data_IF_432100880657
#
_entry.id   IF_432100880657
#
_cell.length_a   1.000
_cell.length_b   1.000
_cell.length_c   1.000
_cell.angle_alpha   90.00
_cell.angle_beta   90.00
_cell.angle_gamma   90.00
#
_symmetry.space_group_name_H-M   'P 1'
#
loop_
_entity.id
_entity.type
_entity.pdbx_description
1 polymer ?
#
# COMPACT_ATOMS: atom_id res chain seq x y z
N UNK A 1 0.21 -6.98 -35.33
CA UNK A 1 1.47 -6.69 -34.08
C UNK A 1 0.61 -6.31 -33.10
N UNK A 2 0.72 -6.69 -32.11
CA UNK A 2 -0.18 -6.28 -31.05
C UNK A 2 0.53 -4.62 -30.28
N UNK A 3 1.30 -3.73 -30.40
CA UNK A 3 1.77 -2.64 -29.63
C UNK A 3 1.28 -3.14 -28.07
N UNK A 4 1.96 -3.31 -27.36
CA UNK A 4 1.82 -3.33 -25.62
C UNK A 4 2.16 -2.08 -25.56
N UNK A 5 1.08 -1.36 -25.08
CA UNK A 5 0.31 0.29 -24.60
C UNK A 5 1.94 0.06 -23.05
N UNK A 6 2.38 1.22 -22.79
CA UNK A 6 2.93 1.74 -22.01
C UNK A 6 2.27 1.42 -20.39
N UNK A 7 2.02 0.18 -19.33
CA UNK A 7 1.76 0.24 -18.59
C UNK A 7 2.45 1.09 -17.47
N UNK A 8 1.97 2.08 -16.43
CA UNK A 8 2.52 2.14 -15.54
C UNK A 8 1.93 1.53 -14.04
N UNK A 9 3.50 1.27 -13.13
CA UNK A 9 2.79 0.29 -12.07
C UNK A 9 3.46 0.92 -11.12
N UNK A 10 2.34 0.56 -10.18
CA UNK A 10 2.21 1.20 -8.80
C UNK A 10 1.90 0.23 -7.56
N UNK A 11 2.79 0.71 -6.62
CA UNK A 11 2.68 -0.24 -5.14
C UNK A 11 1.23 0.95 -3.96
N UNK A 12 0.80 -0.45 -3.57
CA UNK A 12 -0.39 0.73 -3.11
C UNK A 12 -0.97 -0.86 -1.55
N UNK A 13 -1.50 -0.22 -1.03
CA UNK A 13 -2.25 -1.00 0.30
C UNK A 13 -3.48 -1.47 0.34
N UNK A 14 -3.81 -2.68 0.03
CA UNK A 14 -5.19 -3.13 0.45
C UNK A 14 -6.64 -2.27 1.33
N UNK A 15 -7.23 -1.92 1.18
CA UNK A 15 -8.05 -0.97 2.44
C UNK A 15 -8.93 -1.88 2.70
N UNK A 16 -10.14 -2.50 1.76
CA UNK A 16 -11.30 -2.90 1.75
C UNK A 16 -11.25 -3.95 0.62
N UNK A 17 -12.03 -4.89 0.73
CA UNK A 17 -12.55 -6.32 -0.04
C UNK A 17 -14.33 -5.84 -0.34
N UNK A 18 -14.23 -5.92 -1.91
CA UNK A 18 -15.98 -5.50 -2.10
C UNK A 18 -16.16 -6.91 -3.00
N UNK A 19 -17.80 -7.67 -2.48
CA UNK A 19 -18.19 -8.42 -2.72
C UNK A 19 -17.93 -8.40 -4.14
N UNK A 20 -18.16 -8.05 -5.04
CA UNK A 20 -18.06 -8.04 -6.86
C UNK A 20 -16.46 -9.01 -6.78
N UNK A 21 -15.87 -8.80 -6.24
CA UNK A 21 -14.52 -9.73 -6.00
C UNK A 21 -13.18 -8.08 -6.78
N UNK A 22 -14.03 -6.96 -6.75
CA UNK A 22 -13.07 -5.88 -6.71
C UNK A 22 -12.49 -5.64 -5.40
N UNK A 23 -11.27 -4.84 -5.02
CA UNK A 23 -10.68 -4.30 -3.99
C UNK A 23 -10.40 -3.18 -4.44
N UNK A 24 -10.67 -2.61 -3.19
CA UNK A 24 -10.58 -0.69 -2.70
C UNK A 24 -8.31 -0.82 -2.36
N UNK A 25 -8.02 -0.40 -3.26
CA UNK A 25 -6.36 -0.10 -2.91
C UNK A 25 -6.53 1.08 -2.77
N UNK A 26 -5.82 1.79 -1.37
CA UNK A 26 -4.88 3.02 -1.40
C UNK A 26 -3.09 2.96 -2.41
N UNK A 27 -3.16 4.01 -3.16
CA UNK A 27 -2.00 4.08 -3.76
C UNK A 27 -0.90 5.04 -2.65
N UNK A 28 0.36 4.41 -2.62
CA UNK A 28 1.20 5.55 -1.95
C UNK A 28 1.29 6.94 -2.58
N UNK A 29 0.42 7.08 -3.40
CA UNK A 29 0.11 8.90 -4.02
C UNK A 29 -0.79 9.10 -3.52
N UNK A 30 -1.54 8.56 -2.94
CA UNK A 30 -2.86 9.03 -1.63
C UNK A 30 -4.26 8.79 -2.45
N UNK A 31 -4.07 8.41 -3.70
CA UNK A 31 -5.12 7.68 -4.56
C UNK A 31 -5.93 6.43 -3.73
N UNK A 32 -7.36 6.65 -3.87
CA UNK A 32 -8.22 5.17 -3.68
C UNK A 32 -8.06 4.45 -5.11
N UNK A 33 -7.88 4.02 -5.32
CA UNK A 33 -8.38 3.06 -6.86
C UNK A 33 -9.10 1.67 -6.99
N UNK A 34 -9.69 1.32 -7.86
CA UNK A 34 -10.73 -0.05 -8.20
C UNK A 34 -9.49 -1.25 -8.66
N UNK A 35 -9.48 -1.81 -8.25
CA UNK A 35 -8.24 -3.14 -8.07
C UNK A 35 -9.14 -4.42 -8.60
N UNK A 36 -9.08 -5.06 -9.71
CA UNK A 36 -9.21 -6.78 -9.94
C UNK A 36 -7.90 -7.58 -10.04
N UNK A 37 -8.49 -8.43 -10.05
CA UNK A 37 -7.36 -9.28 -9.67
C UNK A 37 -7.08 -9.56 -11.34
N UNK A 38 -5.93 -10.25 -11.36
CA UNK A 38 -5.17 -11.00 -12.89
C UNK A 38 -5.38 -12.07 -12.88
N UNK A 39 -5.94 -12.62 -14.29
CA UNK A 39 -5.97 -13.85 -14.23
C UNK A 39 -4.64 -14.73 -13.80
N UNK A 40 -3.37 -14.39 -13.67
CA UNK A 40 -2.06 -15.22 -13.26
C UNK A 40 -2.57 -15.31 -11.65
N UNK A 41 -3.14 -14.16 -10.73
CA UNK A 41 -3.30 -14.63 -9.63
C UNK A 41 -4.62 -15.51 -9.16
N UNK A 42 -5.51 -15.40 -10.24
CA UNK A 42 -6.86 -16.46 -10.00
C UNK A 42 -5.86 -18.00 -10.01
N UNK A 43 -4.99 -18.19 -10.90
CA UNK A 43 -4.53 -19.30 -11.40
C UNK A 43 -3.70 -20.04 -10.02
N UNK A 44 -2.87 -18.95 -9.65
CA UNK A 44 -2.03 -19.34 -8.53
C UNK A 44 -2.65 -19.31 -7.29
N UNK A 45 -3.59 -19.20 -7.36
CA UNK A 45 -4.33 -19.39 -5.87
C UNK A 45 -4.35 -18.54 -4.64
N UNK A 46 -3.57 -17.66 -5.24
CA UNK A 46 -2.62 -16.42 -4.04
C UNK A 46 -4.72 -15.76 -3.59
N UNK A 47 -4.68 -15.93 -2.06
CA UNK A 47 -5.78 -14.91 -1.33
C UNK A 47 -5.24 -13.95 -0.89
N UNK A 48 -5.76 -13.01 -0.84
CA UNK A 48 -5.67 -11.21 -1.12
C UNK A 48 -6.91 -11.20 -0.04
N UNK A 49 -5.99 -10.46 1.29
CA UNK A 49 -6.63 -9.75 2.57
C UNK A 49 -6.38 -8.45 2.78
N UNK A 50 -7.69 -7.56 3.06
CA UNK A 50 -7.09 -6.58 3.43
C UNK A 50 -6.36 -6.08 4.34
N UNK A 51 -5.53 -5.19 4.18
CA UNK A 51 -3.86 -4.93 4.96
C UNK A 51 -3.05 -5.53 4.11
N UNK A 52 -2.92 -6.37 3.15
CA UNK A 52 -1.84 -6.71 2.16
C UNK A 52 -1.31 -5.76 1.13
N UNK A 53 0.30 -5.63 0.83
CA UNK A 53 0.57 -4.58 0.43
C UNK A 53 0.45 -5.25 -1.16
N UNK A 54 0.34 -4.84 -2.45
CA UNK A 54 0.53 -5.43 -3.59
C UNK A 54 0.77 -4.18 -5.17
N UNK A 55 1.35 -5.06 -5.67
CA UNK A 55 1.92 -4.21 -7.41
C UNK A 55 0.29 -3.88 -7.72
N UNK A 56 0.04 -2.85 -8.73
CA UNK A 56 -0.93 -2.71 -9.41
C UNK A 56 -0.21 -2.17 -10.52
N UNK A 57 -0.77 -2.77 -12.14
CA UNK A 57 -0.76 -1.97 -13.21
C UNK A 57 -1.79 -1.00 -13.53
N UNK A 58 -1.81 0.09 -13.74
CA UNK A 58 -2.95 0.91 -14.40
C UNK A 58 -2.60 1.31 -16.23
N UNK A 59 -3.37 1.61 -16.41
CA UNK A 59 -3.25 1.60 -18.16
C UNK A 59 -3.14 3.29 -18.38
N UNK A 60 -2.67 3.87 -19.33
CA UNK A 60 -2.20 5.13 -19.67
C UNK A 60 -3.68 6.29 -19.09
N UNK A 61 -4.54 5.60 -19.81
CA UNK A 61 -6.34 6.20 -19.80
C UNK A 61 -6.82 6.65 -18.88
N UNK A 62 -7.14 5.38 -17.91
CA UNK A 62 -7.59 5.20 -16.43
C UNK A 62 -6.84 4.90 -15.51
N UNK A 63 -6.51 5.55 -14.45
CA UNK A 63 -5.82 5.71 -13.21
C UNK A 63 -6.90 5.51 -12.05
N UNK A 64 -7.97 5.48 -12.24
CA UNK A 64 -9.03 5.18 -11.46
C UNK A 64 -9.19 3.91 -11.06
N UNK A 65 -9.29 2.65 -12.17
CA UNK A 65 -8.91 1.49 -12.48
C UNK A 65 -7.72 0.67 -12.49
N UNK A 66 -7.62 0.00 -11.29
CA UNK A 66 -5.97 -1.06 -11.74
C UNK A 66 -6.03 -2.52 -11.78
N UNK A 67 -4.92 -3.14 -12.82
CA UNK A 67 -4.91 -4.66 -12.70
C UNK A 67 -4.09 -5.08 -11.25
N UNK A 68 -4.23 -6.08 -10.48
CA UNK A 68 -3.61 -6.48 -8.93
C UNK A 68 -2.82 -7.96 -10.06
N UNK A 69 -1.45 -7.39 -10.04
CA UNK A 69 -0.51 -8.53 -10.60
C UNK A 69 0.40 -9.01 -9.57
N UNK A 70 0.83 -8.93 -8.51
CA UNK A 70 1.44 -9.00 -7.80
C UNK A 70 1.02 -8.60 -5.88
N UNK A 71 1.62 -9.44 -5.09
CA UNK A 71 1.30 -9.43 -3.30
C UNK A 71 3.06 -9.52 -3.51
N UNK A 72 3.11 -8.76 -2.09
CA UNK A 72 4.67 -8.72 -1.59
C UNK A 72 4.23 -9.66 -0.40
N UNK A 73 5.16 -10.66 -0.58
CA UNK A 73 4.99 -11.27 0.61
C UNK A 73 5.90 -10.87 1.96
N UNK A 74 5.25 -10.81 2.87
CA UNK A 74 6.03 -10.36 3.93
C UNK A 74 7.06 -11.14 4.78
N UNK A 75 8.38 -11.44 4.47
CA UNK A 75 9.34 -12.10 4.63
C UNK A 75 9.35 -12.08 6.38
N UNK A 76 8.34 -12.82 6.76
CA UNK A 76 8.42 -13.04 8.35
C UNK A 76 9.35 -13.99 8.75
N UNK A 77 10.31 -12.95 9.52
CA UNK A 77 11.65 -13.83 10.15
C UNK A 77 11.33 -15.56 10.29
N UNK A 78 12.56 -15.49 9.98
CA UNK A 78 12.98 -17.53 9.99
C UNK A 78 13.15 -17.42 11.61
N UNK A 79 12.22 -18.45 11.48
CA UNK A 79 12.38 -19.22 13.01
C UNK A 79 13.37 -19.94 12.41
N UNK A 80 14.68 -19.60 13.07
CA UNK A 80 15.69 -20.17 13.14
C UNK A 80 15.61 -20.79 14.95
N UNK A 81 15.33 -22.05 14.75
CA UNK A 81 15.13 -23.07 15.73
C UNK A 81 17.03 -23.20 16.16
N UNK A 82 17.72 -22.42 16.65
CA UNK A 82 19.16 -22.58 18.08
C UNK A 82 18.62 -21.68 18.01
N UNK A 83 18.60 -21.98 19.82
CA UNK A 83 19.47 -21.56 20.93
C UNK A 83 20.73 -20.21 20.86
N UNK A 84 20.40 -18.95 21.16
CA UNK A 84 20.99 -19.09 22.44
C UNK A 84 21.25 -17.15 22.56
N UNK A 85 20.49 -16.78 23.59
CA UNK A 85 21.09 -15.93 24.97
C UNK A 85 20.61 -14.65 24.34
N UNK A 86 20.27 -13.51 24.59
CA UNK A 86 20.38 -12.42 25.21
C UNK A 86 20.70 -11.16 24.93
N UNK A 87 20.34 -10.22 24.24
CA UNK A 87 19.89 -9.21 24.50
C UNK A 87 19.34 -8.27 23.16
N UNK A 88 18.26 -7.59 23.84
CA UNK A 88 18.39 -6.27 23.98
C UNK A 88 18.43 -5.33 22.86
N UNK A 89 17.48 -5.07 22.26
CA UNK A 89 16.89 -3.36 22.86
C UNK A 89 17.66 -2.49 21.53
N UNK A 90 17.16 -2.26 20.60
CA UNK A 90 17.25 -0.69 19.79
C UNK A 90 16.56 -0.51 18.47
N UNK A 91 15.59 0.42 18.40
CA UNK A 91 15.19 1.77 17.46
C UNK A 91 14.60 0.70 16.07
N UNK A 92 13.27 1.25 15.13
CA UNK A 92 12.82 2.40 16.15
C UNK A 92 11.51 2.51 15.93
N UNK A 93 10.95 3.21 17.53
CA UNK A 93 9.57 3.82 17.56
C UNK A 93 9.74 5.12 17.34
N UNK A 94 9.74 5.61 16.49
CA UNK A 94 9.45 6.90 16.20
C UNK A 94 9.03 7.17 14.89
N UNK A 95 7.78 7.23 14.39
CA UNK A 95 6.72 8.66 14.20
C UNK A 95 5.31 8.73 14.69
N UNK A 96 5.00 8.26 16.19
CA UNK A 96 3.80 8.62 16.72
C UNK A 96 3.97 10.29 16.71
N UNK A 97 2.97 10.93 16.37
CA UNK A 97 2.45 12.58 16.53
C UNK A 97 3.34 13.51 15.47
N UNK A 98 2.80 13.41 14.73
CA UNK A 98 3.21 15.41 14.22
C UNK A 98 1.47 15.75 13.72
N UNK A 99 0.81 15.71 14.06
CA UNK A 99 -0.09 16.70 14.37
C UNK A 99 0.49 17.78 15.33
N UNK A 100 1.47 18.86 14.87
CA UNK A 100 1.44 19.79 16.03
C UNK A 100 1.95 21.00 15.26
N UNK A 101 1.88 21.10 14.17
CA UNK A 101 2.25 22.13 13.03
C UNK A 101 0.87 23.27 12.25
N UNK A 102 0.21 23.25 13.39
CA UNK A 102 -0.51 24.68 12.91
C UNK A 102 -1.34 25.32 14.54
N UNK A 103 -0.37 25.97 15.33
CA UNK A 103 -0.59 26.84 16.46
C UNK A 103 0.50 27.16 16.91
N UNK A 104 0.60 28.90 16.73
CA UNK A 104 2.23 29.61 16.74
C UNK A 104 2.22 29.53 15.20
N UNK A 105 1.49 30.67 14.69
CA UNK A 105 1.67 32.28 14.97
C UNK A 105 0.88 32.97 14.93
N UNK A 106 0.75 33.30 16.36
CA UNK A 106 -0.31 34.23 16.83
C UNK A 106 0.56 35.35 16.06
N UNK A 107 -0.04 36.36 15.48
CA UNK A 107 0.59 37.84 15.50
C UNK A 107 -0.95 38.37 15.64
N UNK A 108 -1.14 39.37 16.50
CA UNK A 108 -2.20 40.10 16.87
C UNK A 108 -1.74 41.49 16.05
N UNK A 109 -2.89 42.21 15.31
CA UNK A 109 -2.74 43.28 14.92
C UNK A 109 -4.57 43.64 14.61
N UNK A 110 -5.12 43.80 15.80
CA UNK A 110 -6.27 44.99 15.73
C UNK A 110 -5.68 46.08 15.11
N UNK A 111 -6.65 46.16 14.14
CA UNK A 111 -6.34 47.45 13.49
C UNK A 111 -7.49 47.83 12.27
N UNK A 112 -8.55 48.22 12.52
CA UNK A 112 -9.74 48.84 11.52
C UNK A 112 -10.49 47.62 10.66
#
# INVERSE_FOLDING_TARGET
MKEKEKKSTYEGLITESLSNGMFRVRLDNEDLILGYISGKIRRSFIRILPGDRVLIEVGPYDSTKGRIVYRFEQLGTIRCGWLFKHSFVEIQFEVQNFKRLIFLQGVDSELR
#
